data_IF_194961380149
#
_entry.id   IF_194961380149
#
_cell.length_a   1.000
_cell.length_b   1.000
_cell.length_c   1.000
_cell.angle_alpha   90.00
_cell.angle_beta   90.00
_cell.angle_gamma   90.00
#
_symmetry.space_group_name_H-M   'P 1'
#
loop_
_entity.id
_entity.type
_entity.pdbx_description
1 polymer ?
#
# COMPACT_ATOMS: atom_id res chain seq x y z
N UNK A 1 -7.18 6.20 0.58
CA UNK A 1 -8.68 6.46 0.13
C UNK A 1 -8.85 6.82 -1.02
N UNK A 2 -8.52 8.17 -1.44
CA UNK A 2 -8.85 8.64 -3.00
C UNK A 2 -9.14 7.23 -3.74
N UNK A 3 -8.64 6.16 -4.01
CA UNK A 3 -8.72 4.95 -4.92
C UNK A 3 -9.90 4.31 -4.57
N UNK A 4 -9.93 4.19 -3.49
CA UNK A 4 -11.33 3.41 -2.49
C UNK A 4 -12.07 4.29 -3.36
N UNK A 5 -12.61 5.20 -2.73
CA UNK A 5 -13.49 5.81 -3.13
C UNK A 5 -14.55 5.98 -5.09
N UNK A 6 -13.00 6.17 -5.78
CA UNK A 6 -13.07 6.57 -6.99
C UNK A 6 -12.35 5.44 -7.41
N UNK A 7 -13.26 4.53 -7.28
CA UNK A 7 -12.26 2.99 -8.29
C UNK A 7 -12.23 3.07 -9.92
N UNK A 8 -13.31 3.81 -10.25
CA UNK A 8 -12.30 4.18 -12.03
C UNK A 8 -12.19 5.13 -12.22
N UNK A 9 -11.12 5.81 -11.61
CA UNK A 9 -10.12 6.82 -11.86
C UNK A 9 -8.64 6.61 -11.82
N UNK A 10 -8.56 5.30 -11.30
CA UNK A 10 -7.26 4.73 -11.03
C UNK A 10 -7.12 3.27 -11.35
N UNK A 11 -6.01 3.32 -12.37
CA UNK A 11 -5.70 1.80 -12.94
C UNK A 11 -4.67 1.40 -11.84
N UNK A 12 -3.63 1.80 -11.13
CA UNK A 12 -2.78 1.82 -9.91
C UNK A 12 -2.61 2.64 -8.80
N UNK A 13 -1.77 1.76 -7.84
CA UNK A 13 -1.66 2.57 -6.10
C UNK A 13 -0.14 2.16 -6.47
N UNK A 14 0.61 2.83 -6.01
CA UNK A 14 1.90 3.05 -5.53
C UNK A 14 2.14 3.34 -4.13
N UNK A 15 1.41 2.44 -2.57
CA UNK A 15 1.56 3.21 -1.43
C UNK A 15 2.90 3.29 -0.64
N UNK A 16 3.99 3.83 -0.26
CA UNK A 16 4.79 3.93 0.25
C UNK A 16 5.15 4.22 1.54
N UNK A 17 5.49 3.76 2.89
CA UNK A 17 5.36 3.52 4.41
C UNK A 17 4.12 4.55 4.64
N UNK A 18 2.97 4.53 4.01
CA UNK A 18 1.84 5.32 4.55
C UNK A 18 0.98 4.20 4.93
N UNK A 19 0.01 4.59 6.08
CA UNK A 19 -0.88 4.58 6.76
C UNK A 19 -2.03 4.10 5.60
N UNK A 20 -3.00 3.20 6.25
CA UNK A 20 -4.31 3.09 5.75
C UNK A 20 -5.65 3.52 6.26
N UNK A 21 -6.19 3.49 5.68
CA UNK A 21 -7.62 4.51 6.07
C UNK A 21 -8.30 3.76 7.41
N UNK A 22 -8.28 4.32 9.14
CA UNK A 22 -8.67 3.63 9.90
C UNK A 22 -10.82 3.00 9.78
N UNK A 23 -10.80 3.91 8.76
CA UNK A 23 -12.60 3.73 9.03
C UNK A 23 -12.41 2.69 7.94
N UNK A 24 -11.25 1.87 7.28
CA UNK A 24 -11.45 0.90 5.72
C UNK A 24 -12.87 0.09 5.83
N UNK A 25 -13.00 -0.78 7.16
CA UNK A 25 -13.82 -1.51 7.34
C UNK A 25 -15.37 -1.45 7.08
N UNK A 26 -15.39 -0.38 7.60
CA UNK A 26 -17.19 0.97 8.23
C UNK A 26 -16.87 1.88 7.44
N UNK A 27 -16.19 2.42 6.72
CA UNK A 27 -16.87 3.21 5.30
C UNK A 27 -17.26 2.99 4.60
N UNK A 28 -18.77 3.36 4.29
CA UNK A 28 -19.65 3.09 3.26
C UNK A 28 -19.19 3.34 1.81
N UNK A 29 -18.35 4.97 1.79
CA UNK A 29 -18.08 5.57 0.34
C UNK A 29 -17.00 4.32 -0.21
N UNK A 30 -16.26 3.49 0.35
CA UNK A 30 -15.32 2.79 0.01
C UNK A 30 -15.77 1.71 -1.14
N UNK A 31 -15.44 1.60 -2.02
CA UNK A 31 -15.73 0.97 -3.14
C UNK A 31 -14.60 -0.17 -2.99
N UNK A 32 -15.07 -1.52 -4.40
CA UNK A 32 -14.01 -2.51 -4.43
C UNK A 32 -13.21 -2.01 -5.74
N UNK A 33 -11.82 -1.97 -5.10
CA UNK A 33 -10.80 -1.31 -6.18
C UNK A 33 -10.42 -2.35 -7.15
N UNK A 34 -10.31 -2.66 -8.15
CA UNK A 34 -9.72 -3.60 -8.85
C UNK A 34 -8.26 -3.15 -9.60
N UNK A 35 -7.91 -2.12 -9.02
CA UNK A 35 -6.60 -1.50 -9.87
C UNK A 35 -5.41 -2.48 -9.09
N UNK A 36 -4.25 -2.72 -9.82
CA UNK A 36 -2.79 -3.20 -9.13
C UNK A 36 -2.30 -1.86 -8.14
N UNK A 37 -2.03 -2.89 -7.13
CA UNK A 37 -1.61 -1.87 -6.01
C UNK A 37 -0.17 -3.04 -5.19
N UNK A 38 0.63 -1.68 -5.46
CA UNK A 38 1.75 -2.33 -4.67
C UNK A 38 2.15 -1.58 -3.41
N UNK A 39 2.57 -1.99 -2.41
CA UNK A 39 2.56 -1.67 -1.14
C UNK A 39 4.48 -1.51 -0.22
N UNK A 40 5.17 -0.85 -0.35
CA UNK A 40 6.43 -0.55 0.22
C UNK A 40 6.20 -0.45 1.54
N UNK A 41 7.47 -0.76 2.92
CA UNK A 41 7.43 -0.57 3.73
C UNK A 41 9.14 -0.75 4.52
N UNK A 42 9.45 0.20 5.44
CA UNK A 42 10.62 0.03 6.18
C UNK A 42 10.16 -1.15 7.53
N UNK A 43 11.57 -1.90 7.60
CA UNK A 43 11.13 -2.37 9.06
C UNK A 43 11.37 -1.85 10.52
N UNK A 44 12.10 -1.06 9.70
CA UNK A 44 12.85 0.39 11.00
C UNK A 44 12.18 1.37 11.21
N UNK A 45 10.79 1.86 10.43
CA UNK A 45 10.60 2.78 10.36
C UNK A 45 10.23 3.46 12.08
N UNK A 46 10.16 4.82 12.19
CA UNK A 46 10.23 5.54 13.61
C UNK A 46 8.44 6.05 13.76
N UNK A 47 7.60 6.08 12.77
CA UNK A 47 6.38 6.30 12.62
C UNK A 47 5.53 5.32 12.92
N UNK A 48 5.70 4.10 12.36
CA UNK A 48 4.95 2.62 12.06
C UNK A 48 6.06 1.69 12.69
N UNK A 49 5.47 1.12 13.59
CA UNK A 49 6.32 -0.38 13.70
C UNK A 49 5.87 -1.16 12.65
N UNK A 50 7.08 -2.17 12.27
CA UNK A 50 6.94 -3.53 11.65
C UNK A 50 5.56 -4.30 11.49
N UNK A 51 4.99 -4.66 13.15
CA UNK A 51 3.98 -5.37 13.21
C UNK A 51 2.20 -4.43 12.45
N UNK A 52 2.49 -3.14 12.84
CA UNK A 52 1.54 -2.35 12.43
C UNK A 52 1.58 -2.27 10.66
N UNK A 53 2.59 -1.92 10.13
CA UNK A 53 2.87 -2.47 8.79
C UNK A 53 2.01 -3.92 8.20
N UNK A 54 2.46 -4.41 8.76
CA UNK A 54 1.77 -6.33 8.75
C UNK A 54 0.20 -6.45 8.88
N UNK A 55 -0.07 -5.90 10.06
CA UNK A 55 -1.23 -5.45 9.83
C UNK A 55 -1.94 -4.84 8.94
N UNK A 56 -1.38 -3.84 8.30
CA UNK A 56 -1.87 -3.00 7.11
C UNK A 56 -1.85 -3.84 6.13
N UNK A 57 -0.88 -4.48 5.66
CA UNK A 57 -0.62 -5.89 4.71
C UNK A 57 -1.60 -6.73 4.54
N UNK A 58 -2.18 -7.45 5.92
CA UNK A 58 -3.11 -8.65 5.92
C UNK A 58 -4.46 -7.80 5.89
N UNK A 59 -4.76 -6.77 6.09
CA UNK A 59 -5.97 -5.74 5.66
C UNK A 59 -6.30 -5.45 4.50
N UNK A 60 -5.31 -4.70 3.55
CA UNK A 60 -5.41 -4.57 2.28
C UNK A 60 -5.34 -6.07 1.56
N UNK A 61 -4.50 -6.99 1.84
CA UNK A 61 -4.45 -8.23 1.29
C UNK A 61 -6.14 -8.86 1.02
N UNK A 62 -6.42 -8.51 2.13
CA UNK A 62 -8.16 -9.19 2.07
C UNK A 62 -9.29 -8.83 1.40
N UNK A 63 -8.94 -7.31 1.20
CA UNK A 63 -10.23 -6.40 0.11
C UNK A 63 -9.36 -6.21 -1.23
N UNK A 64 -8.25 -6.16 -1.65
CA UNK A 64 -7.46 -5.87 -2.79
C UNK A 64 -6.75 -7.34 -3.32
N UNK A 65 -7.75 -7.23 -5.00
CA UNK A 65 -7.54 -8.58 -5.35
C UNK A 65 -6.46 -8.70 -6.53
N UNK A 66 -5.67 -7.86 -6.99
CA UNK A 66 -4.11 -7.38 -7.14
C UNK A 66 -3.20 -6.56 -6.49
N UNK A 67 -3.30 -7.19 -5.21
CA UNK A 67 -2.33 -6.72 -3.97
C UNK A 67 -0.84 -7.37 -4.22
N UNK A 68 0.17 -6.55 -3.92
CA UNK A 68 1.58 -6.92 -4.10
C UNK A 68 1.92 -5.69 -2.79
N UNK A 69 3.34 -6.45 -1.99
CA UNK A 69 3.83 -6.15 -1.06
C UNK A 69 4.99 -6.38 -0.89
N UNK A 70 5.93 -5.41 -0.40
CA UNK A 70 7.70 -5.50 0.22
C UNK A 70 7.94 -5.19 1.07
N UNK A 71 8.57 -5.33 1.89
CA UNK A 71 9.36 -4.55 3.34
C UNK A 71 11.07 -4.50 2.82
N UNK A 72 11.22 -3.76 3.36
CA UNK A 72 12.75 -3.22 3.49
C UNK A 72 13.33 -2.73 4.41
N UNK A 73 14.71 -3.49 4.98
CA UNK A 73 15.70 -3.16 6.11
C UNK A 73 15.93 -1.53 5.72
N UNK A 74 14.62 -0.79 6.27
CA UNK A 74 14.91 0.67 6.15
C UNK A 74 14.32 1.40 7.37
N UNK A 75 14.41 2.85 7.33
CA UNK A 75 13.61 3.46 7.90
C UNK A 75 12.21 4.23 7.30
N UNK A 76 12.05 5.38 7.93
CA UNK A 76 10.53 6.12 6.95
C UNK A 76 11.54 7.11 6.15
N UNK A 77 11.75 6.10 4.95
CA UNK A 77 12.43 6.89 3.66
C UNK A 77 11.82 6.17 2.65
N UNK A 78 12.72 6.63 1.09
CA UNK A 78 12.28 5.93 0.25
C UNK A 78 14.05 5.37 -0.26
N UNK A 79 14.02 4.42 -0.21
CA UNK A 79 15.55 3.68 -0.82
C UNK A 79 15.71 3.51 -1.94
N UNK A 80 16.82 3.14 -2.78
CA UNK A 80 17.04 2.72 -4.07
C UNK A 80 16.37 1.52 -4.60
N UNK A 81 16.40 0.25 -3.75
CA UNK A 81 15.73 -0.91 -3.86
C UNK A 81 14.40 -0.55 -4.52
N UNK A 82 13.71 0.23 -3.19
CA UNK A 82 12.30 0.54 -3.37
C UNK A 82 11.81 1.42 -4.77
N UNK A 83 12.87 1.99 -5.13
CA UNK A 83 12.74 3.07 -6.69
C UNK A 83 12.87 1.93 -7.48
N UNK A 84 14.02 1.16 -7.41
CA UNK A 84 14.08 0.16 -8.87
C UNK A 84 12.71 -0.74 -9.03
N UNK A 85 12.60 -1.49 -7.82
CA UNK A 85 11.42 -2.44 -7.42
C UNK A 85 9.52 -0.96 -8.29
N UNK A 86 9.53 0.51 -7.89
CA UNK A 86 8.58 0.74 -8.59
C UNK A 86 9.00 0.81 -9.82
N UNK A 87 9.82 1.49 -10.46
CA UNK A 87 9.88 1.46 -11.90
C UNK A 87 9.80 0.07 -12.61
N UNK A 88 10.13 -1.37 -11.97
CA UNK A 88 10.02 -2.22 -12.52
C UNK A 88 8.85 -2.54 -12.26
N UNK A 89 7.62 -1.84 -11.50
CA UNK A 89 6.35 -2.05 -11.50
C UNK A 89 5.27 -1.22 -12.41
N UNK A 90 6.01 0.17 -12.11
CA UNK A 90 5.35 0.71 -13.71
C UNK A 90 5.58 0.75 -15.07
N UNK A 91 6.36 -0.61 -14.97
CA UNK A 91 7.16 -1.13 -16.57
C UNK A 91 5.91 -1.97 -17.14
N UNK A 92 4.97 -2.27 -16.36
CA UNK A 92 5.00 -4.19 -16.40
C UNK A 92 3.19 -3.94 -17.47
#
# INVERSE_FOLDING_TARGET
RFALTNPERVRGVIGVCGGIPSDLDTNTIYQKLNAEVLYLYGDTDEFYPLEKFQNFEKKLKGILPNFQSKCYAAKHEITDEMREDMRAWLNR
#
